data_IF_953915716818
#
_entry.id   IF_953915716818
#
_cell.length_a   1.000
_cell.length_b   1.000
_cell.length_c   1.000
_cell.angle_alpha   90.00
_cell.angle_beta   90.00
_cell.angle_gamma   90.00
#
_symmetry.space_group_name_H-M   'P 1'
#
loop_
_entity.id
_entity.type
_entity.pdbx_description
1 polymer ?
#
# COMPACT_ATOMS: atom_id res chain seq x y z
N UNK A 1 16.65 54.84 29.53
CA UNK A 1 16.40 54.84 29.38
C UNK A 1 16.25 53.29 28.86
N UNK A 2 15.99 53.43 28.76
CA UNK A 2 15.44 52.49 28.30
C UNK A 2 15.13 51.31 28.13
N UNK A 3 15.38 50.94 27.27
CA UNK A 3 15.42 50.03 26.69
C UNK A 3 14.96 48.94 26.30
N UNK A 4 14.24 48.63 25.91
CA UNK A 4 13.98 47.84 25.55
C UNK A 4 13.78 47.16 24.51
N UNK A 5 13.75 46.08 24.30
CA UNK A 5 13.24 45.62 23.93
C UNK A 5 13.15 44.45 22.93
N UNK A 6 12.90 44.12 22.77
CA UNK A 6 12.63 43.43 22.28
C UNK A 6 12.57 42.49 21.74
N UNK A 7 11.96 42.10 21.46
CA UNK A 7 11.70 41.35 20.82
C UNK A 7 11.60 40.29 20.14
N UNK A 8 11.39 39.67 19.61
CA UNK A 8 11.06 38.91 19.56
C UNK A 8 11.14 37.86 19.01
N UNK A 9 10.56 37.52 18.71
CA UNK A 9 10.49 36.82 18.06
C UNK A 9 10.11 36.03 17.37
N UNK A 10 9.95 35.36 17.29
CA UNK A 10 9.98 34.53 16.19
C UNK A 10 9.33 33.43 16.09
N UNK A 11 9.17 33.19 16.09
CA UNK A 11 8.51 32.61 14.88
C UNK A 11 8.93 31.60 14.73
N UNK A 12 8.52 31.32 14.39
CA UNK A 12 8.40 30.18 13.86
C UNK A 12 7.95 29.92 13.47
N UNK A 13 7.86 29.07 13.42
CA UNK A 13 7.87 28.54 12.34
C UNK A 13 7.15 26.94 12.48
N UNK A 14 7.23 26.65 11.53
CA UNK A 14 6.87 25.95 11.35
C UNK A 14 6.64 25.02 10.83
N UNK A 15 6.54 24.52 10.37
CA UNK A 15 6.33 24.06 10.10
C UNK A 15 5.92 23.32 9.45
N UNK A 16 5.50 22.80 8.68
CA UNK A 16 5.12 22.48 8.04
C UNK A 16 5.23 21.25 7.50
N UNK A 17 5.76 20.89 7.83
CA UNK A 17 6.08 19.15 7.51
C UNK A 17 4.76 18.23 7.52
N UNK A 18 3.77 18.63 7.88
CA UNK A 18 2.85 18.12 7.80
C UNK A 18 2.17 17.55 6.51
N UNK A 19 2.17 18.35 5.58
CA UNK A 19 2.79 18.54 4.14
C UNK A 19 2.65 16.51 3.52
N UNK A 20 3.81 15.87 3.78
CA UNK A 20 3.82 14.70 3.89
C UNK A 20 2.86 13.35 3.92
N UNK A 21 2.43 13.73 5.20
CA UNK A 21 1.66 12.76 5.78
C UNK A 21 -0.25 12.43 4.65
N UNK A 22 0.06 13.46 3.94
CA UNK A 22 -1.29 13.98 3.34
C UNK A 22 -1.41 12.99 2.28
N UNK A 23 -0.87 12.72 1.75
CA UNK A 23 -0.58 12.05 0.22
C UNK A 23 -2.22 11.29 -0.21
N UNK A 24 -2.96 11.84 -0.59
CA UNK A 24 -4.05 11.49 -1.40
C UNK A 24 -3.46 9.95 -2.44
N UNK A 25 -4.48 8.96 -1.95
CA UNK A 25 -3.65 7.48 -3.16
C UNK A 25 -4.18 7.88 -4.71
N UNK A 26 -3.39 7.86 -6.00
CA UNK A 26 -3.44 8.27 -6.90
C UNK A 26 -4.65 7.68 -7.20
N UNK A 27 -4.86 6.27 -6.67
CA UNK A 27 -5.57 4.96 -7.31
C UNK A 27 -6.51 4.43 -5.74
N UNK A 28 -7.50 5.32 -5.60
CA UNK A 28 -7.80 4.66 -4.34
C UNK A 28 -8.49 2.97 -4.20
N UNK A 29 -8.78 3.06 -5.52
CA UNK A 29 -9.93 1.95 -5.68
C UNK A 29 -8.93 0.65 -5.83
N UNK A 30 -7.62 0.66 -6.43
CA UNK A 30 -6.50 -0.26 -6.26
C UNK A 30 -6.16 -0.15 -5.05
N UNK A 31 -6.39 0.82 -4.31
CA UNK A 31 -5.84 0.77 -2.81
C UNK A 31 -6.61 0.06 -2.09
N UNK A 32 -7.65 0.04 -2.09
CA UNK A 32 -8.32 -1.15 -1.53
C UNK A 32 -8.42 -1.92 -1.61
N UNK A 33 -8.20 -2.54 -2.89
CA UNK A 33 -7.88 -3.98 -3.55
C UNK A 33 -6.33 -4.64 -3.07
N UNK A 34 -5.96 -3.76 -2.57
CA UNK A 34 -4.42 -4.20 -2.38
C UNK A 34 -4.19 -4.24 -1.01
N UNK A 35 -4.91 -3.34 -0.15
CA UNK A 35 -5.34 -3.73 1.24
C UNK A 35 -5.91 -5.09 1.81
N UNK A 36 -7.05 -5.12 0.71
CA UNK A 36 -7.79 -6.52 0.91
C UNK A 36 -6.47 -8.09 0.62
N UNK A 37 -6.17 -7.83 -0.39
CA UNK A 37 -4.85 -8.85 -0.88
C UNK A 37 -3.94 -8.71 -0.07
N UNK A 38 -3.82 -8.19 0.78
CA UNK A 38 -2.40 -7.86 1.81
C UNK A 38 -2.94 -8.59 2.81
N UNK A 39 -4.61 -8.54 3.34
CA UNK A 39 -4.90 -9.17 4.71
C UNK A 39 -5.11 -10.34 3.98
N UNK A 40 -5.61 -11.03 2.79
CA UNK A 40 -5.72 -12.07 2.62
C UNK A 40 -4.71 -12.92 2.58
N UNK A 41 -3.36 -12.56 2.11
CA UNK A 41 -2.26 -13.45 2.30
C UNK A 41 -1.74 -13.06 3.69
N UNK A 42 -1.65 -12.16 4.58
CA UNK A 42 -1.51 -12.27 6.19
C UNK A 42 -2.21 -13.49 6.68
N UNK A 43 -3.51 -13.50 6.79
CA UNK A 43 -4.31 -13.93 7.24
C UNK A 43 -4.53 -15.44 7.29
N UNK A 44 -4.40 -15.58 5.87
CA UNK A 44 -4.50 -17.63 5.27
C UNK A 44 -3.54 -18.49 5.65
N UNK A 45 -4.03 -19.47 5.56
CA UNK A 45 -2.95 -20.71 6.31
C UNK A 45 -2.55 -20.94 4.86
N UNK A 46 -0.89 -21.76 5.07
CA UNK A 46 -0.49 -22.10 3.72
C UNK A 46 -1.07 -23.33 2.67
N UNK A 47 -1.69 -24.01 3.60
CA UNK A 47 -2.45 -24.70 3.32
C UNK A 47 -3.99 -23.88 2.12
N UNK A 48 -4.61 -23.18 2.64
CA UNK A 48 -5.34 -22.61 2.08
C UNK A 48 -4.88 -21.66 0.87
N UNK A 49 -3.57 -21.25 1.09
CA UNK A 49 -3.02 -20.71 -0.31
C UNK A 49 -2.57 -21.80 -1.34
N UNK A 50 -2.34 -22.68 -0.88
CA UNK A 50 -2.29 -23.74 -1.60
C UNK A 50 -3.52 -24.35 -2.55
N UNK A 51 -4.60 -24.48 -2.02
CA UNK A 51 -6.17 -24.94 -2.66
C UNK A 51 -6.29 -23.73 -3.36
N UNK A 52 -5.89 -22.51 -2.99
CA UNK A 52 -6.40 -21.85 -4.32
C UNK A 52 -5.97 -21.57 -4.94
N UNK A 53 -4.43 -21.49 -5.56
CA UNK A 53 -3.66 -21.41 -6.38
C UNK A 53 -4.24 -22.37 -7.43
N UNK A 54 -4.78 -23.55 -7.15
CA UNK A 54 -5.32 -24.53 -7.88
C UNK A 54 -6.96 -23.98 -8.74
N UNK A 55 -6.67 -23.22 -7.57
CA UNK A 55 -8.66 -22.60 -8.59
C UNK A 55 -8.39 -21.53 -9.57
N UNK A 56 -9.86 -21.78 -10.16
CA UNK A 56 -9.49 -20.34 -10.72
C UNK A 56 -9.76 -18.94 -10.80
N UNK A 57 -9.36 -17.76 -11.44
CA UNK A 57 -9.90 -16.89 -10.17
C UNK A 57 -11.07 -16.60 -10.27
N UNK A 58 -11.75 -15.56 -9.15
CA UNK A 58 -13.06 -15.47 -9.21
C UNK A 58 -13.42 -14.03 -10.03
N UNK A 59 -14.60 -13.99 -10.25
CA UNK A 59 -15.14 -12.95 -11.13
C UNK A 59 -14.42 -11.37 -10.87
N UNK A 60 -14.56 -11.20 -9.37
CA UNK A 60 -13.69 -9.77 -8.94
C UNK A 60 -12.19 -10.25 -8.94
N UNK A 61 -11.68 -11.05 -8.70
CA UNK A 61 -10.02 -11.45 -9.25
C UNK A 61 -9.97 -11.21 -11.12
N UNK A 62 -10.87 -11.69 -11.47
CA UNK A 62 -10.19 -11.33 -12.89
C UNK A 62 -10.53 -10.05 -13.46
N UNK A 63 -11.72 -9.61 -12.92
CA UNK A 63 -12.23 -7.89 -13.03
C UNK A 63 -11.16 -6.83 -12.64
N UNK A 64 -10.69 -7.34 -11.36
CA UNK A 64 -9.15 -6.72 -10.82
C UNK A 64 -8.22 -6.26 -11.93
N UNK A 65 -7.73 -8.06 -11.95
CA UNK A 65 -6.51 -8.09 -12.68
C UNK A 65 -6.36 -7.22 -14.39
N UNK A 66 -7.95 -7.54 -14.83
CA UNK A 66 -8.14 -6.76 -16.43
C UNK A 66 -7.84 -5.00 -16.22
N UNK A 67 -8.48 -4.48 -14.84
CA UNK A 67 -7.93 -3.36 -15.02
C UNK A 67 -6.62 -3.16 -14.88
N UNK A 68 -6.05 -3.85 -14.08
CA UNK A 68 -4.59 -3.58 -13.63
C UNK A 68 -4.08 -3.64 -15.26
N UNK A 69 -4.02 -4.90 -15.76
CA UNK A 69 -3.59 -4.95 -17.73
C UNK A 69 -3.39 -3.78 -18.30
N UNK A 70 -4.91 -3.02 -18.42
CA UNK A 70 -5.32 -1.86 -18.82
C UNK A 70 -4.85 -0.57 -18.30
N UNK A 71 -4.04 -0.46 -17.00
CA UNK A 71 -3.75 0.53 -17.01
C UNK A 71 -1.91 0.09 -15.92
N UNK A 72 -0.60 0.39 -17.00
CA UNK A 72 0.61 0.13 -16.79
C UNK A 72 0.75 1.13 -15.12
N UNK A 73 -0.09 2.06 -15.25
CA UNK A 73 0.33 3.05 -13.57
C UNK A 73 0.06 2.33 -12.27
N UNK A 74 -0.98 2.32 -12.66
CA UNK A 74 -1.64 1.21 -11.45
C UNK A 74 -1.24 0.00 -11.34
N UNK A 75 -0.86 -0.53 -12.01
CA UNK A 75 -0.10 -1.93 -12.07
C UNK A 75 1.06 -1.38 -11.65
N UNK A 76 2.03 -1.08 -12.03
CA UNK A 76 2.86 -1.05 -11.01
C UNK A 76 2.78 -0.18 -9.76
N UNK A 77 1.80 0.39 -9.69
CA UNK A 77 1.59 0.87 -7.75
C UNK A 77 1.43 -0.14 -7.24
N UNK A 78 0.41 -1.05 -7.56
CA UNK A 78 -0.27 -2.69 -7.28
C UNK A 78 0.63 -3.06 -6.53
N UNK A 79 1.85 -3.33 -7.28
CA UNK A 79 2.68 -4.15 -7.25
C UNK A 79 3.33 -3.87 -6.18
N UNK A 80 3.68 -2.70 -6.11
CA UNK A 80 4.87 -1.86 -4.74
C UNK A 80 3.43 -2.17 -3.82
N UNK A 81 2.54 -2.26 -3.66
CA UNK A 81 2.00 -2.16 -2.35
C UNK A 81 2.12 -3.57 -1.90
N UNK A 82 1.91 -4.59 -2.78
CA UNK A 82 1.44 -5.71 -2.44
C UNK A 82 2.90 -6.71 -2.52
N UNK A 83 3.79 -6.69 -2.98
CA UNK A 83 5.32 -7.06 -3.64
C UNK A 83 5.26 -7.83 -2.05
N UNK A 84 6.21 -6.92 -1.14
CA UNK A 84 7.04 -7.66 -0.05
C UNK A 84 5.80 -8.35 1.03
N UNK A 85 4.58 -8.22 1.43
CA UNK A 85 3.63 -8.83 2.23
C UNK A 85 3.23 -10.30 1.54
N UNK A 86 3.34 -10.23 0.33
CA UNK A 86 3.05 -11.45 -0.88
C UNK A 86 4.43 -12.21 -0.75
N UNK A 87 5.34 -11.84 -1.27
CA UNK A 87 6.93 -12.37 -1.34
C UNK A 87 6.75 -13.30 0.03
N UNK A 88 6.68 -12.51 1.63
CA UNK A 88 7.40 -13.49 2.51
C UNK A 88 6.45 -14.23 3.18
N UNK A 89 4.75 -14.11 2.84
CA UNK A 89 4.40 -15.32 2.88
C UNK A 89 4.39 -16.57 1.69
N UNK A 90 5.10 -16.53 0.40
CA UNK A 90 5.08 -17.45 -0.43
C UNK A 90 6.74 -17.78 0.21
N UNK A 91 7.59 -17.13 1.31
CA UNK A 91 8.67 -17.77 1.44
C UNK A 91 8.33 -18.88 3.14
N UNK A 92 7.23 -18.10 3.39
CA UNK A 92 6.63 -19.13 4.52
C UNK A 92 5.85 -20.36 4.41
N UNK A 93 5.74 -20.63 3.28
CA UNK A 93 4.97 -21.41 2.88
C UNK A 93 5.50 -22.17 1.61
N UNK A 94 7.15 -21.85 1.52
CA UNK A 94 7.82 -22.74 0.56
C UNK A 94 7.52 -22.47 -1.03
N UNK A 95 6.50 -21.82 -1.31
CA UNK A 95 6.30 -21.46 -2.68
C UNK A 95 7.44 -20.76 -3.33
N UNK A 96 7.96 -20.38 -3.05
CA UNK A 96 9.23 -19.58 -3.55
C UNK A 96 10.17 -21.04 -3.66
N UNK A 97 11.60 -20.62 -5.12
CA UNK A 97 12.38 -21.74 -4.94
C UNK A 97 13.62 -21.25 -4.56
#
# INVERSE_FOLDING_TARGET
MRRSIPFVTLAGLLVGCAASAQQVPQYPVMEAVAQNVIQHYQAASCQQLWAEKAQPPSAQEATATQMLRNDPGMRQAFIERVAVPIANKMFECGMVP
#
